data_IF_979837959700
#
_entry.id   IF_979837959700
#
_cell.length_a   1.000
_cell.length_b   1.000
_cell.length_c   1.000
_cell.angle_alpha   90.00
_cell.angle_beta   90.00
_cell.angle_gamma   90.00
#
_symmetry.space_group_name_H-M   'P 1'
#
loop_
_entity.id
_entity.type
_entity.pdbx_description
1 polymer ?
#
# COMPACT_ATOMS: atom_id res chain seq x y z
N UNK A 1 1.47 -12.62 -13.38
CA UNK A 1 0.95 -11.57 -12.36
C UNK A 1 0.19 -11.12 -12.23
N UNK A 2 -0.82 -10.90 -12.00
CA UNK A 2 -1.81 -9.89 -12.18
C UNK A 2 -1.70 -8.53 -11.48
N UNK A 3 -1.92 -6.97 -12.29
CA UNK A 3 -2.48 -6.13 -11.47
C UNK A 3 -3.47 -5.46 -11.31
N UNK A 4 -3.72 -5.05 -10.21
CA UNK A 4 -5.16 -4.40 -9.73
C UNK A 4 -4.53 -3.08 -8.99
N UNK A 5 -5.45 -2.21 -9.73
CA UNK A 5 -5.21 -0.81 -9.76
C UNK A 5 -6.54 -0.22 -8.75
N UNK A 6 -6.26 0.01 -7.52
CA UNK A 6 -7.46 0.54 -6.31
C UNK A 6 -7.40 1.83 -6.73
N UNK A 7 -8.99 2.42 -6.24
CA UNK A 7 -9.30 3.81 -6.42
C UNK A 7 -8.48 4.50 -5.74
N UNK A 8 -8.03 4.08 -4.07
CA UNK A 8 -7.58 4.93 -3.05
C UNK A 8 -7.12 4.05 -2.29
N UNK A 9 -5.72 4.90 -1.54
CA UNK A 9 -5.40 4.39 -0.56
C UNK A 9 -6.02 3.53 0.35
N UNK A 10 -7.24 4.01 0.97
CA UNK A 10 -8.13 3.72 1.87
C UNK A 10 -8.47 2.21 1.41
N UNK A 11 -8.51 1.55 0.16
CA UNK A 11 -8.97 0.15 -0.31
C UNK A 11 -7.82 -0.34 -0.34
N UNK A 12 -6.65 0.17 -0.16
CA UNK A 12 -5.20 -0.51 -0.18
C UNK A 12 -4.98 -0.95 1.72
N UNK A 13 -5.46 -0.35 2.36
CA UNK A 13 -5.43 -0.10 3.51
C UNK A 13 -6.48 -1.52 4.12
N UNK A 14 -7.64 -1.01 3.68
CA UNK A 14 -8.75 -2.13 4.30
C UNK A 14 -8.11 -3.51 3.69
N UNK A 15 -7.86 -3.82 2.74
CA UNK A 15 -7.16 -4.84 1.83
C UNK A 15 -6.46 -5.45 2.80
N UNK A 16 -5.15 -4.49 3.55
CA UNK A 16 -4.51 -5.39 4.36
C UNK A 16 -5.17 -5.43 5.65
N UNK A 17 -5.87 -4.62 6.42
CA UNK A 17 -6.29 -4.58 7.49
C UNK A 17 -7.38 -5.98 7.67
N UNK A 18 -8.00 -6.43 6.55
CA UNK A 18 -8.74 -7.90 6.36
C UNK A 18 -8.16 -8.93 5.99
N UNK A 19 -6.45 -8.86 5.66
CA UNK A 19 -5.89 -9.77 5.47
C UNK A 19 -5.77 -10.42 6.46
N UNK A 20 -5.57 -12.03 6.11
CA UNK A 20 -5.04 -12.75 7.94
C UNK A 20 -3.37 -12.73 7.54
N UNK A 21 -2.80 -12.41 6.74
CA UNK A 21 -1.04 -12.30 6.70
C UNK A 21 -0.69 -10.40 7.33
N UNK A 22 -0.11 -10.78 8.07
CA UNK A 22 0.57 -8.94 8.33
C UNK A 22 0.63 -8.26 7.07
N UNK A 23 0.17 -7.54 6.17
CA UNK A 23 0.78 -6.97 5.05
C UNK A 23 1.38 -5.95 5.54
N UNK A 24 2.35 -5.60 4.35
CA UNK A 24 3.20 -4.51 4.45
C UNK A 24 2.90 -4.28 3.17
N UNK A 25 3.10 -2.49 3.44
CA UNK A 25 2.69 -1.49 2.19
C UNK A 25 3.92 -1.11 1.89
N UNK A 26 4.39 -1.48 0.50
CA UNK A 26 5.57 -1.07 -0.56
C UNK A 26 5.31 0.35 -0.96
N UNK A 27 6.61 1.25 -0.72
CA UNK A 27 6.25 2.08 -1.51
C UNK A 27 7.56 2.40 -2.33
N UNK A 28 7.25 2.89 -3.44
CA UNK A 28 8.11 3.67 -4.21
C UNK A 28 7.46 4.94 -5.04
N UNK A 29 8.65 5.74 -4.98
CA UNK A 29 8.73 7.32 -5.48
C UNK A 29 9.47 7.33 -6.94
N UNK A 30 8.51 7.75 -7.98
CA UNK A 30 8.74 8.31 -9.45
C UNK A 30 9.02 9.68 -9.04
N UNK A 31 9.71 10.52 -10.07
CA UNK A 31 9.71 11.88 -9.68
C UNK A 31 8.16 13.18 -9.51
N UNK A 32 7.47 12.54 -9.80
CA UNK A 32 6.44 13.07 -9.48
C UNK A 32 4.98 12.70 -9.12
N UNK A 33 5.25 11.20 -8.47
CA UNK A 33 4.37 10.16 -8.19
C UNK A 33 4.59 9.15 -7.10
N UNK A 34 4.01 9.10 -6.47
CA UNK A 34 3.84 7.86 -5.06
C UNK A 34 3.40 6.24 -5.30
N UNK A 35 4.01 5.50 -5.74
CA UNK A 35 3.08 4.23 -6.02
C UNK A 35 2.99 3.37 -4.47
N UNK A 36 1.83 2.91 -3.97
CA UNK A 36 1.67 2.40 -3.03
C UNK A 36 1.25 0.81 -3.24
N UNK A 37 1.82 -0.29 -2.70
CA UNK A 37 1.60 -1.24 -3.57
C UNK A 37 1.18 -2.60 -2.31
N UNK A 38 0.85 -3.50 -2.45
CA UNK A 38 1.02 -4.63 -1.47
C UNK A 38 1.04 -6.03 -2.70
N UNK A 39 1.73 -6.94 -2.39
CA UNK A 39 2.08 -8.28 -3.35
C UNK A 39 0.74 -9.43 -2.63
N UNK A 40 -0.17 -9.79 -2.88
CA UNK A 40 -1.13 -10.53 -2.69
C UNK A 40 -1.20 -11.95 -3.47
N UNK A 41 -2.13 -12.72 -3.26
CA UNK A 41 -1.96 -13.98 -3.89
C UNK A 41 -2.50 -15.72 -3.22
N UNK A 42 -2.65 -16.07 -4.08
CA UNK A 42 -3.17 -17.70 -3.63
C UNK A 42 -1.52 -18.19 -4.02
N UNK A 43 -1.60 -19.78 -3.57
CA UNK A 43 -0.71 -20.69 -3.80
C UNK A 43 -0.79 -20.72 -5.30
N UNK A 44 -1.17 -20.27 -6.37
CA UNK A 44 -1.51 -20.43 -7.98
C UNK A 44 -1.69 -19.14 -8.25
N UNK A 45 -1.69 -17.93 -8.24
CA UNK A 45 -2.08 -16.72 -8.57
C UNK A 45 -1.39 -15.88 -7.36
N UNK A 46 -0.89 -14.60 -8.26
CA UNK A 46 0.10 -13.61 -7.36
C UNK A 46 -0.53 -12.29 -8.17
N UNK A 47 -1.31 -11.55 -7.51
CA UNK A 47 -1.80 -10.01 -7.63
C UNK A 47 -0.84 -8.90 -6.99
N UNK A 48 -0.49 -7.72 -7.99
CA UNK A 48 -0.51 -6.63 -7.31
C UNK A 48 -1.39 -5.54 -6.99
N UNK A 49 -1.76 -5.38 -5.84
CA UNK A 49 -3.14 -4.37 -5.51
C UNK A 49 -2.12 -3.02 -5.40
N UNK A 50 -2.06 -1.90 -6.19
CA UNK A 50 -1.46 -0.93 -6.31
C UNK A 50 -2.45 0.28 -6.29
N UNK A 51 -2.06 1.73 -5.75
CA UNK A 51 -2.58 3.02 -5.79
C UNK A 51 -1.83 4.01 -6.42
N UNK A 52 -1.84 4.98 -6.73
CA UNK A 52 -1.03 6.60 -7.38
C UNK A 52 -1.89 7.46 -6.34
N UNK A 53 -0.66 7.63 -5.02
CA UNK A 53 -1.02 9.35 -4.75
C UNK A 53 -0.09 10.66 -5.44
N UNK A 54 -0.57 11.88 -5.28
CA UNK A 54 0.26 12.38 -5.69
C UNK A 54 1.04 13.34 -4.56
N UNK A 55 1.10 13.20 -2.86
CA UNK A 55 1.70 13.24 -2.22
C UNK A 55 1.99 12.16 -1.55
N UNK A 56 3.48 12.11 -0.42
CA UNK A 56 3.81 10.78 -0.06
C UNK A 56 2.92 11.28 1.26
N UNK A 57 2.75 9.96 2.21
CA UNK A 57 2.31 9.75 3.36
C UNK A 57 3.30 10.32 4.88
N UNK A 58 2.80 10.92 5.22
CA UNK A 58 3.81 11.63 6.36
C UNK A 58 4.28 10.21 7.27
N UNK A 59 5.57 9.60 7.57
CA UNK A 59 5.31 8.50 8.37
C UNK A 59 5.93 7.14 7.65
N UNK A 60 6.05 6.41 8.93
CA UNK A 60 6.60 4.83 8.23
C UNK A 60 5.75 4.29 8.51
N UNK A 61 4.59 4.02 9.36
CA UNK A 61 3.67 3.35 9.23
C UNK A 61 2.45 3.81 8.90
N UNK A 62 1.15 3.37 8.62
CA UNK A 62 0.18 3.60 8.04
C UNK A 62 -0.77 3.04 9.55
N UNK A 63 -1.52 3.91 9.88
CA UNK A 63 -2.60 3.69 10.76
C UNK A 63 -3.97 3.34 10.27
N UNK A 64 -4.93 2.35 10.95
CA UNK A 64 -6.31 2.19 10.95
C UNK A 64 -6.98 1.99 12.11
N UNK A 65 -7.78 2.31 12.89
CA UNK A 65 -8.49 2.86 13.56
C UNK A 65 -9.88 2.16 13.25
N UNK A 66 -9.87 0.50 13.45
CA UNK A 66 -11.39 -0.19 13.09
C UNK A 66 -12.58 0.68 14.06
N UNK A 67 -12.63 1.24 14.57
CA UNK A 67 -13.27 1.56 15.61
C UNK A 67 -14.39 2.93 14.82
N UNK A 68 -13.44 4.10 14.91
CA UNK A 68 -13.60 5.02 14.10
C UNK A 68 -13.63 5.76 12.62
N UNK A 69 -12.62 4.64 11.84
CA UNK A 69 -12.76 4.12 10.43
C UNK A 69 -11.87 5.42 9.86
N UNK A 70 -11.20 5.55 10.97
CA UNK A 70 -9.78 6.93 11.02
C UNK A 70 -8.77 6.24 10.02
N UNK A 71 -7.52 6.64 9.26
CA UNK A 71 -6.85 6.51 8.49
C UNK A 71 -5.73 7.60 8.83
N UNK A 72 -4.66 7.59 9.63
CA UNK A 72 -3.65 7.98 9.88
C UNK A 72 -2.24 7.61 9.08
N UNK A 73 -0.98 8.22 9.79
CA UNK A 73 0.10 7.65 9.06
C UNK A 73 1.35 8.11 10.47
N UNK A 74 2.06 7.57 10.85
CA UNK A 74 2.90 7.75 12.12
C UNK A 74 4.27 7.12 12.17
N UNK A 75 5.39 7.50 13.21
CA UNK A 75 6.93 7.31 12.96
C UNK A 75 7.38 6.22 13.66
N UNK A 76 6.43 5.30 14.06
CA UNK A 76 6.58 4.16 14.74
C UNK A 76 5.28 3.17 15.33
N UNK A 77 5.08 1.93 15.38
CA UNK A 77 3.98 0.88 15.66
C UNK A 77 3.53 1.33 16.79
N UNK A 78 1.82 1.40 16.66
CA UNK A 78 1.05 1.51 17.83
C UNK A 78 0.36 0.20 18.10
N UNK A 79 0.39 0.00 19.06
CA UNK A 79 -0.01 -1.04 20.43
C UNK A 79 -1.27 -0.63 21.27
N UNK A 80 -2.29 -0.19 20.03
CA UNK A 80 -3.45 0.15 20.80
C UNK A 80 -4.63 -1.36 20.37
N UNK A 81 -5.37 -1.62 20.90
CA UNK A 81 -6.47 -2.90 20.77
C UNK A 81 -7.23 -2.48 19.55
N UNK A 82 -7.88 -1.56 19.26
CA UNK A 82 -8.25 -0.55 17.94
C UNK A 82 -7.44 -0.29 17.08
N UNK A 83 -6.24 -0.35 16.68
CA UNK A 83 -5.37 0.44 16.30
C UNK A 83 -4.43 -0.43 15.33
N UNK A 84 -4.54 -0.68 14.31
CA UNK A 84 -3.78 -1.73 13.43
C UNK A 84 -2.17 -0.84 12.86
N UNK A 85 -1.38 -1.34 12.94
CA UNK A 85 -0.22 -0.54 12.38
C UNK A 85 0.56 -1.49 11.17
N UNK A 86 0.66 -0.42 9.90
CA UNK A 86 0.83 -1.13 8.86
C UNK A 86 2.23 -0.58 8.77
N UNK A 87 3.48 -1.00 8.36
CA UNK A 87 4.66 -0.41 7.91
C UNK A 87 4.63 -0.19 6.60
N UNK A 88 4.80 0.50 6.10
CA UNK A 88 5.40 1.43 4.83
C UNK A 88 7.08 1.06 4.63
N UNK A 89 7.22 0.16 3.56
CA UNK A 89 8.81 0.06 3.11
C UNK A 89 9.20 0.91 1.83
N UNK A 90 10.05 1.62 2.11
CA UNK A 90 10.34 2.42 0.96
C UNK A 90 11.26 1.47 -0.16
N UNK A 91 11.33 1.48 -1.33
CA UNK A 91 11.75 0.55 -1.85
C UNK A 91 12.70 1.53 -3.06
N UNK A 92 13.66 1.55 -3.04
CA UNK A 92 14.98 2.22 -3.62
C UNK A 92 14.88 1.28 -4.84
N UNK A 93 14.80 0.02 -5.47
CA UNK A 93 15.13 -0.52 -6.74
C UNK A 93 13.81 -2.34 -6.74
N UNK A 94 13.29 -2.54 -7.77
CA UNK A 94 12.22 -3.93 -7.56
C UNK A 94 12.31 -4.03 -8.95
N UNK A 95 12.01 -5.26 -8.93
CA UNK A 95 12.63 -6.05 -10.65
C UNK A 95 10.70 -6.58 -10.91
N UNK A 96 9.80 -6.66 -10.03
CA UNK A 96 8.65 -6.92 -10.19
C UNK A 96 7.82 -6.49 -10.59
N UNK A 97 7.55 -5.12 -10.84
CA UNK A 97 6.85 -3.49 -11.50
C UNK A 97 7.30 -3.99 -13.39
N UNK A 98 6.95 -4.17 -14.12
CA UNK A 98 7.34 -3.80 -15.64
C UNK A 98 7.02 -2.52 -15.51
N UNK A 99 8.28 -1.64 -15.79
CA UNK A 99 8.39 0.21 -16.56
C UNK A 99 7.27 0.72 -16.74
N UNK A 100 6.72 -0.11 -17.89
CA UNK A 100 5.74 0.19 -18.62
C UNK A 100 4.34 0.27 -17.50
N UNK A 101 4.14 -0.49 -16.70
CA UNK A 101 3.35 -0.26 -15.23
C UNK A 101 3.40 1.58 -14.20
N UNK A 102 4.46 1.29 -14.38
CA UNK A 102 4.73 3.12 -13.76
C UNK A 102 4.44 3.90 -14.28
N UNK A 103 4.82 3.37 -15.95
CA UNK A 103 4.23 4.97 -16.28
C UNK A 103 3.00 4.38 -17.17
N UNK A 104 2.34 3.47 -17.06
CA UNK A 104 0.98 3.31 -17.93
C UNK A 104 -0.65 3.56 -16.79
N UNK A 105 0.17 3.48 -15.42
CA UNK A 105 -0.16 3.64 -13.88
C UNK A 105 -1.18 5.19 -14.27
N UNK A 106 -1.12 5.96 -15.59
CA UNK A 106 -1.81 7.30 -15.76
C UNK A 106 -3.55 6.58 -16.54
N UNK A 107 -4.18 6.67 -14.99
CA UNK A 107 -5.73 6.27 -14.88
C UNK A 107 -6.25 7.78 -15.56
N UNK A 108 -7.26 7.70 -15.85
CA UNK A 108 -7.97 8.59 -16.99
C UNK A 108 -8.51 10.16 -16.72
#
# INVERSE_FOLDING_TARGET
>A
MKFVQLRSLRDLIMLVASSPSSGVIQHIANDKTHLYFLVGGTLHEMFLYCVKEKEQLKGNFITYNSYSGEIGACEKMQHEPNVSSFPVVEIVRQDLLPADLLENLGGP
#
